data_IF_325708588125
#
_entry.id   IF_325708588125
#
_cell.length_a   1.000
_cell.length_b   1.000
_cell.length_c   1.000
_cell.angle_alpha   90.00
_cell.angle_beta   90.00
_cell.angle_gamma   90.00
#
_symmetry.space_group_name_H-M   'P 1'
#
loop_
_entity.id
_entity.type
_entity.pdbx_description
1 polymer ?
#
# COMPACT_ATOMS: atom_id res chain seq x y z
N UNK A 1 -22.52 -52.05 24.53
CA UNK A 1 -22.33 -50.90 24.91
C UNK A 1 -21.12 -50.58 23.99
N UNK A 2 -21.62 -49.45 23.10
CA UNK A 2 -20.52 -48.76 22.00
C UNK A 2 -20.77 -46.97 22.71
N UNK A 3 -19.73 -46.47 23.23
CA UNK A 3 -19.90 -45.28 23.22
C UNK A 3 -19.26 -44.55 21.93
N UNK A 4 -20.39 -43.42 21.32
CA UNK A 4 -20.08 -43.11 19.90
C UNK A 4 -19.39 -41.92 20.75
N UNK A 5 -18.14 -41.26 19.58
CA UNK A 5 -17.05 -40.44 19.95
C UNK A 5 -17.78 -39.19 19.58
N UNK A 6 -17.62 -37.69 19.43
CA UNK A 6 -18.01 -36.73 18.96
C UNK A 6 -17.53 -36.89 17.77
N UNK A 7 -18.98 -36.31 17.13
CA UNK A 7 -18.15 -36.15 15.32
C UNK A 7 -17.49 -34.84 14.96
N UNK A 8 -16.17 -34.65 14.98
CA UNK A 8 -15.41 -33.73 14.76
C UNK A 8 -15.74 -32.81 13.30
N UNK A 9 -16.37 -31.79 13.29
CA UNK A 9 -16.32 -31.24 11.59
C UNK A 9 -15.48 -30.54 11.22
N UNK A 10 -15.32 -31.24 9.99
CA UNK A 10 -14.20 -30.66 9.24
C UNK A 10 -14.08 -28.89 9.33
N UNK A 11 -12.89 -28.39 8.85
CA UNK A 11 -12.72 -27.09 8.00
C UNK A 11 -14.10 -26.79 6.60
N UNK A 12 -13.84 -27.68 6.23
CA UNK A 12 -14.76 -27.10 4.89
C UNK A 12 -16.19 -26.81 5.41
N UNK A 13 -16.61 -28.33 6.10
CA UNK A 13 -18.15 -28.21 6.81
C UNK A 13 -18.13 -26.96 7.58
N UNK A 14 -17.34 -26.32 8.64
CA UNK A 14 -17.60 -25.33 9.22
C UNK A 14 -17.53 -24.35 8.51
N UNK A 15 -17.06 -23.93 7.20
CA UNK A 15 -16.84 -23.00 6.15
C UNK A 15 -18.38 -22.72 5.52
N UNK A 16 -18.94 -24.22 5.10
CA UNK A 16 -19.99 -24.44 4.51
C UNK A 16 -20.89 -23.98 5.44
N UNK A 17 -20.97 -24.36 6.58
CA UNK A 17 -22.50 -23.66 7.90
C UNK A 17 -22.29 -22.46 7.39
N UNK A 18 -21.68 -21.85 8.15
CA UNK A 18 -21.12 -20.40 8.16
C UNK A 18 -21.49 -19.59 6.73
N UNK A 19 -21.22 -20.14 5.97
CA UNK A 19 -21.53 -19.09 4.40
C UNK A 19 -22.95 -19.67 4.05
N UNK A 20 -23.77 -20.61 4.49
CA UNK A 20 -24.66 -21.01 4.46
C UNK A 20 -25.89 -20.32 5.44
N UNK A 21 -25.67 -19.66 6.57
CA UNK A 21 -25.99 -18.87 7.82
C UNK A 21 -26.16 -17.72 7.41
N UNK A 22 -25.15 -17.24 6.16
CA UNK A 22 -25.03 -15.38 5.72
C UNK A 22 -25.41 -15.35 5.08
N UNK A 23 -25.54 -16.14 3.80
CA UNK A 23 -26.56 -16.14 2.86
C UNK A 23 -28.13 -16.20 2.78
N UNK A 24 -28.61 -17.11 4.05
CA UNK A 24 -30.07 -17.37 4.30
C UNK A 24 -30.54 -15.58 4.80
N UNK A 25 -29.85 -15.14 5.73
CA UNK A 25 -30.31 -14.13 6.62
C UNK A 25 -30.64 -13.40 5.17
N UNK A 26 -29.35 -13.02 4.16
CA UNK A 26 -29.60 -12.00 2.82
C UNK A 26 -30.63 -12.15 2.39
N UNK A 27 -31.25 -13.62 2.35
CA UNK A 27 -32.51 -13.78 1.65
C UNK A 27 -33.96 -13.33 2.02
N UNK A 28 -33.83 -13.35 3.81
CA UNK A 28 -34.97 -13.22 4.30
C UNK A 28 -35.21 -11.83 4.80
N UNK A 29 -34.12 -10.94 4.57
CA UNK A 29 -34.07 -9.52 4.26
C UNK A 29 -34.76 -8.77 3.57
N UNK A 30 -35.22 -9.70 2.33
CA UNK A 30 -35.29 -9.19 1.03
C UNK A 30 -36.57 -8.75 0.71
N UNK A 31 -37.48 -9.11 1.57
CA UNK A 31 -38.63 -9.09 1.46
C UNK A 31 -39.76 -8.47 2.45
N UNK A 32 -39.24 -7.74 3.52
CA UNK A 32 -39.81 -6.74 4.76
C UNK A 32 -38.69 -5.62 4.80
N UNK A 33 -38.96 -4.15 4.01
CA UNK A 33 -38.56 -2.82 4.86
C UNK A 33 -37.09 -2.67 4.34
N UNK A 34 -36.99 -1.57 3.24
CA UNK A 34 -36.15 -0.95 2.91
C UNK A 34 -35.00 -0.65 3.69
N UNK A 35 -33.93 -0.27 2.78
CA UNK A 35 -32.63 0.89 2.88
C UNK A 35 -31.80 0.78 3.65
N UNK A 36 -31.74 -0.46 4.68
CA UNK A 36 -30.46 -0.66 5.38
C UNK A 36 -29.29 -1.69 5.37
N UNK A 37 -28.98 -2.12 3.97
CA UNK A 37 -27.45 -2.33 3.95
C UNK A 37 -26.42 -1.41 4.45
N UNK A 38 -25.88 -2.12 5.81
CA UNK A 38 -24.81 -1.35 5.58
C UNK A 38 -23.81 -1.14 4.05
N UNK A 39 -23.60 -0.75 2.97
CA UNK A 39 -23.09 -0.15 2.19
C UNK A 39 -21.37 -0.31 2.38
N UNK A 40 -21.34 -0.42 4.21
CA UNK A 40 -20.46 0.58 4.81
C UNK A 40 -18.76 0.46 4.80
N UNK A 41 -18.72 0.15 3.36
CA UNK A 41 -17.11 -0.18 3.32
C UNK A 41 -16.82 0.64 1.72
N UNK A 42 -17.78 0.62 0.72
CA UNK A 42 -17.26 1.60 -0.37
C UNK A 42 -18.39 2.46 -1.12
N UNK A 43 -18.72 3.66 -0.16
CA UNK A 43 -19.01 4.79 -0.94
C UNK A 43 -17.78 5.29 -1.05
N UNK A 44 -16.92 5.32 -2.26
CA UNK A 44 -16.34 6.85 -2.87
C UNK A 44 -17.11 7.99 -2.83
N UNK A 45 -17.06 8.42 -1.55
CA UNK A 45 -17.72 10.04 -0.92
C UNK A 45 -17.20 10.82 -2.33
N UNK A 46 -17.73 11.43 -2.61
CA UNK A 46 -17.75 12.63 -3.99
C UNK A 46 -15.88 13.11 -2.64
N UNK A 47 -15.01 12.95 -4.15
CA UNK A 47 -13.40 13.92 -3.23
C UNK A 47 -14.02 14.71 -2.68
N UNK A 48 -13.63 15.11 -0.77
CA UNK A 48 -13.72 16.53 -0.36
C UNK A 48 -12.56 17.59 -1.21
N UNK A 49 -12.99 18.67 -1.85
CA UNK A 49 -12.24 19.53 -2.25
C UNK A 49 -11.01 19.60 -1.38
N UNK A 50 -10.02 19.58 -1.08
CA UNK A 50 -8.91 19.82 -0.03
C UNK A 50 -8.15 21.00 -0.54
N UNK A 51 -8.22 21.34 0.41
CA UNK A 51 -7.56 23.05 0.61
C UNK A 51 -6.24 22.99 1.20
N UNK A 52 -5.20 23.60 0.28
CA UNK A 52 -4.02 24.01 1.10
C UNK A 52 -3.96 25.75 1.78
N UNK A 53 -3.37 25.63 2.57
CA UNK A 53 -2.72 26.88 3.00
C UNK A 53 -1.98 27.84 1.77
N UNK A 54 -2.25 29.15 1.76
CA UNK A 54 -1.06 30.17 1.22
C UNK A 54 -0.17 29.45 1.23
N UNK A 55 1.02 29.06 0.01
CA UNK A 55 2.55 29.18 0.16
C UNK A 55 2.56 27.41 0.26
N UNK A 56 1.81 26.17 0.67
CA UNK A 56 2.37 24.91 0.95
C UNK A 56 3.04 24.71 -0.45
N UNK A 57 4.22 24.02 -0.05
CA UNK A 57 5.20 23.58 -1.12
C UNK A 57 5.28 22.19 -0.69
N UNK A 58 5.95 21.32 -1.77
CA UNK A 58 6.63 20.27 -1.77
C UNK A 58 8.02 20.14 -2.09
N UNK A 59 8.53 19.54 -0.69
CA UNK A 59 9.96 19.90 -0.50
C UNK A 59 10.31 18.34 -1.14
N UNK A 60 11.20 18.42 -1.84
CA UNK A 60 12.38 17.49 -2.55
C UNK A 60 13.53 17.50 -2.37
N UNK A 61 14.52 16.31 -2.64
CA UNK A 61 15.59 16.36 -2.46
C UNK A 61 16.75 17.50 -3.42
N UNK A 62 16.04 17.68 -4.50
CA UNK A 62 16.63 18.69 -5.47
C UNK A 62 16.23 20.00 -5.01
N UNK A 63 14.40 20.35 -5.06
CA UNK A 63 13.94 21.73 -4.86
C UNK A 63 12.47 21.42 -4.17
N UNK A 64 12.22 22.79 -4.11
CA UNK A 64 10.67 22.91 -3.77
C UNK A 64 10.09 23.23 -4.64
N UNK A 65 8.47 22.35 -4.76
CA UNK A 65 7.82 22.45 -5.76
C UNK A 65 6.67 23.08 -5.44
N UNK A 66 5.75 23.82 -6.22
CA UNK A 66 4.40 24.06 -6.20
C UNK A 66 3.38 22.82 -6.14
N UNK A 67 2.32 22.79 -5.30
CA UNK A 67 1.20 21.77 -6.02
C UNK A 67 0.76 21.46 -6.93
N UNK A 68 0.64 22.47 -7.63
CA UNK A 68 0.67 22.13 -8.87
C UNK A 68 1.31 22.01 -10.06
N UNK A 69 2.50 21.56 -9.68
CA UNK A 69 3.65 21.39 -10.41
C UNK A 69 3.72 19.74 -10.75
N UNK A 70 2.82 18.85 -9.94
CA UNK A 70 2.91 17.64 -9.64
C UNK A 70 1.62 16.82 -10.48
N UNK A 71 1.63 16.98 -11.79
CA UNK A 71 0.46 16.29 -12.73
C UNK A 71 0.39 15.20 -13.12
N UNK A 72 0.32 14.37 -12.68
CA UNK A 72 0.50 12.34 -12.46
C UNK A 72 0.54 11.78 -11.25
N UNK A 73 1.42 10.40 -11.53
CA UNK A 73 0.92 9.37 -10.63
C UNK A 73 1.53 9.60 -9.44
N UNK A 74 1.67 9.89 -8.23
CA UNK A 74 2.24 9.67 -6.96
C UNK A 74 2.91 8.01 -6.41
N UNK A 75 3.88 7.78 -6.20
CA UNK A 75 4.25 6.59 -5.43
C UNK A 75 4.76 7.18 -3.70
N UNK A 76 3.53 6.75 -2.95
CA UNK A 76 3.56 7.61 -1.83
C UNK A 76 4.45 6.98 -0.17
N UNK A 77 4.90 5.55 -1.18
CA UNK A 77 5.86 4.94 -0.03
C UNK A 77 6.69 3.74 -0.50
N UNK A 78 7.80 4.22 -0.84
CA UNK A 78 9.15 3.39 -1.51
C UNK A 78 10.21 3.36 -0.99
N UNK A 79 11.13 2.31 -1.23
CA UNK A 79 12.25 2.89 -0.84
C UNK A 79 13.33 2.05 -1.99
N UNK A 80 14.22 3.34 -2.22
CA UNK A 80 14.76 3.87 -3.81
C UNK A 80 16.52 3.01 -3.51
N UNK A 81 16.60 3.11 -1.75
CA UNK A 81 17.91 2.21 -1.58
C UNK A 81 18.00 1.19 -0.34
N UNK A 82 19.48 0.83 0.36
CA UNK A 82 19.04 -0.56 1.42
C UNK A 82 19.01 -1.70 0.31
N UNK A 83 19.73 -2.43 0.77
CA UNK A 83 19.67 -3.78 0.27
C UNK A 83 18.86 -5.16 1.57
N UNK A 84 17.78 -5.48 1.09
CA UNK A 84 17.15 -6.38 2.54
C UNK A 84 17.65 -7.75 1.85
N UNK A 85 17.99 -8.65 3.05
CA UNK A 85 17.92 -10.05 2.75
C UNK A 85 16.44 -10.82 2.58
N UNK A 86 15.76 -11.40 1.64
CA UNK A 86 14.25 -11.84 1.44
C UNK A 86 13.87 -12.71 2.86
N UNK A 87 15.34 -13.39 3.43
CA UNK A 87 14.95 -14.47 4.10
C UNK A 87 14.35 -14.01 5.71
N UNK A 88 15.63 -12.87 6.10
CA UNK A 88 15.81 -11.99 7.15
C UNK A 88 15.11 -10.82 7.47
N UNK A 89 14.64 -9.88 6.14
CA UNK A 89 14.35 -9.03 6.10
C UNK A 89 14.75 -8.14 6.69
N UNK A 90 16.41 -8.13 7.66
CA UNK A 90 17.25 -7.44 7.73
C UNK A 90 17.71 -6.90 6.58
N UNK A 91 19.08 -5.45 7.12
CA UNK A 91 19.90 -5.13 5.96
C UNK A 91 20.68 -6.44 5.88
N UNK A 92 21.42 -6.24 4.43
CA UNK A 92 22.40 -6.99 3.66
C UNK A 92 23.77 -6.01 4.00
N UNK A 93 24.03 -4.82 3.69
CA UNK A 93 24.83 -3.82 3.87
C UNK A 93 24.41 -3.09 4.93
N UNK A 94 25.65 -2.51 5.44
CA UNK A 94 25.86 -1.68 6.67
C UNK A 94 25.06 -0.30 6.39
N UNK A 95 23.97 0.91 7.13
CA UNK A 95 23.96 1.83 6.70
C UNK A 95 25.05 3.02 6.50
N UNK A 96 24.93 4.11 6.05
CA UNK A 96 24.76 4.35 4.60
C UNK A 96 24.61 3.01 3.24
N UNK A 97 23.70 3.14 2.44
CA UNK A 97 23.92 2.12 1.69
C UNK A 97 24.84 2.29 0.93
N UNK A 98 25.72 1.13 0.31
CA UNK A 98 26.87 1.34 -0.43
C UNK A 98 26.26 0.36 -2.54
N UNK A 99 25.10 0.13 -2.12
CA UNK A 99 24.47 -0.56 -3.02
C UNK A 99 24.74 0.31 -4.47
N UNK A 100 24.95 -0.81 -5.31
CA UNK A 100 25.04 -0.26 -6.74
C UNK A 100 23.40 0.41 -6.96
N UNK A 101 22.97 1.76 -7.83
CA UNK A 101 21.79 2.05 -7.87
C UNK A 101 21.58 2.43 -9.54
N UNK A 102 22.27 1.44 -9.78
CA UNK A 102 21.92 1.54 -11.59
C UNK A 102 20.76 0.79 -11.52
N UNK A 103 19.95 -0.24 -11.29
CA UNK A 103 19.23 -0.43 -11.30
C UNK A 103 18.00 -0.07 -10.93
N UNK A 104 18.17 0.82 -10.01
CA UNK A 104 17.03 1.50 -9.22
C UNK A 104 16.48 2.80 -10.06
N UNK A 105 17.81 3.47 -11.02
CA UNK A 105 17.66 4.26 -12.05
C UNK A 105 16.85 4.00 -13.32
N UNK A 106 17.48 2.31 -13.80
CA UNK A 106 16.84 1.83 -14.89
C UNK A 106 15.01 1.50 -14.75
N UNK A 107 14.85 1.23 -13.56
CA UNK A 107 13.22 0.97 -13.00
C UNK A 107 12.48 2.20 -13.22
N UNK A 108 13.40 3.55 -12.90
CA UNK A 108 12.79 4.87 -12.27
C UNK A 108 12.26 5.13 -14.23
N UNK A 109 13.28 5.20 -14.64
CA UNK A 109 13.14 5.57 -16.37
C UNK A 109 12.12 4.30 -16.52
N UNK A 110 12.00 3.39 -16.25
CA UNK A 110 10.69 2.37 -17.19
C UNK A 110 9.38 3.20 -16.19
N UNK A 111 9.37 3.36 -14.75
CA UNK A 111 8.55 3.87 -14.24
C UNK A 111 7.84 5.04 -14.75
N UNK A 112 8.60 6.26 -15.01
CA UNK A 112 8.37 7.57 -15.77
C UNK A 112 7.57 7.16 -16.63
N UNK A 113 7.93 6.32 -17.81
CA UNK A 113 6.97 6.31 -18.86
C UNK A 113 6.02 5.57 -18.86
N UNK A 114 5.25 5.46 -17.90
CA UNK A 114 3.93 4.54 -16.96
C UNK A 114 3.38 5.99 -16.65
N UNK A 115 3.55 6.96 -16.31
CA UNK A 115 3.38 8.46 -16.01
C UNK A 115 3.36 8.74 -14.18
N UNK A 116 4.32 8.12 -13.62
CA UNK A 116 4.95 8.04 -12.11
C UNK A 116 5.45 9.04 -12.48
N UNK A 117 5.28 10.07 -12.00
CA UNK A 117 6.24 11.80 -11.87
C UNK A 117 6.85 12.03 -10.56
N UNK A 118 6.42 11.31 -9.17
CA UNK A 118 6.97 11.79 -8.20
C UNK A 118 7.06 10.64 -7.39
N UNK A 119 8.23 10.37 -6.18
CA UNK A 119 8.12 9.16 -5.45
C UNK A 119 8.18 9.53 -4.13
N UNK A 120 7.70 9.17 -3.01
CA UNK A 120 8.23 9.51 -1.93
C UNK A 120 9.07 8.12 -1.25
N UNK A 121 10.31 8.38 -1.11
CA UNK A 121 11.08 7.64 -0.21
C UNK A 121 11.00 7.88 0.86
N UNK A 122 10.63 6.39 1.39
CA UNK A 122 10.13 6.23 3.43
C UNK A 122 11.34 6.02 3.78
N UNK A 123 12.73 5.74 3.17
CA UNK A 123 13.42 5.06 4.15
C UNK A 123 14.48 6.28 5.42
N UNK A 124 14.66 5.78 5.92
CA UNK A 124 15.33 6.43 7.41
C UNK A 124 16.39 5.54 7.55
N UNK A 125 17.56 6.47 8.55
CA UNK A 125 18.73 6.27 8.65
C UNK A 125 19.34 4.44 9.02
N UNK A 126 18.41 3.96 9.75
CA UNK A 126 18.88 2.45 10.29
C UNK A 126 18.28 1.42 8.83
N UNK A 127 16.97 2.37 7.51
CA UNK A 127 17.06 1.65 6.77
C UNK A 127 17.95 1.63 5.46
N UNK A 128 19.06 2.31 5.73
CA UNK A 128 20.46 1.94 4.34
C UNK A 128 20.25 3.44 3.71
N UNK A 129 19.26 4.11 4.05
CA UNK A 129 19.05 5.50 3.53
C UNK A 129 20.39 6.30 2.94
N UNK A 130 20.85 6.54 1.75
CA UNK A 130 21.57 7.50 1.57
C UNK A 130 21.39 8.33 0.79
N UNK A 131 21.47 9.58 1.51
CA UNK A 131 20.93 10.71 0.24
C UNK A 131 22.06 11.44 -0.36
N UNK A 132 22.95 10.90 -0.91
CA UNK A 132 23.66 11.31 -2.25
C UNK A 132 23.72 10.52 -3.21
N UNK A 133 23.22 8.74 -2.82
CA UNK A 133 22.27 7.81 -3.83
C UNK A 133 20.72 8.77 -4.54
N UNK A 134 20.21 8.99 -3.29
CA UNK A 134 18.63 9.47 -3.74
C UNK A 134 19.24 10.98 -4.43
N UNK A 135 20.25 11.84 -4.52
CA UNK A 135 20.41 12.90 -5.23
C UNK A 135 20.57 12.56 -6.56
N UNK A 136 21.32 11.53 -6.45
CA UNK A 136 21.98 11.05 -7.72
C UNK A 136 20.85 10.50 -8.81
N UNK A 137 19.61 9.23 -7.79
CA UNK A 137 18.59 8.44 -8.20
C UNK A 137 17.83 9.80 -9.50
N UNK A 138 17.68 10.67 -8.36
CA UNK A 138 16.83 11.79 -8.69
C UNK A 138 16.71 13.13 -10.36
N UNK A 139 18.57 12.66 -10.72
CA UNK A 139 19.11 13.53 -11.77
C UNK A 139 18.81 12.93 -13.01
#
# INVERSE_FOLDING_TARGET
MAVLGPARLTRRQVLGVLGAGAGLHLLSSATSAASRLPGAFQTSGAARKVSFPKGAIIRTILKDLSLEALNGNILFHEHLDGVYSRDTRQLKLPPPSSADIAPVVADLKESMATGIVCIVDGGHPDMGVNYDHLRQISQ
#
